data_IF_323566389088
#
_entry.id   IF_323566389088
#
_cell.length_a   1.000
_cell.length_b   1.000
_cell.length_c   1.000
_cell.angle_alpha   90.00
_cell.angle_beta   90.00
_cell.angle_gamma   90.00
#
_symmetry.space_group_name_H-M   'P 1'
#
loop_
_entity.id
_entity.type
_entity.pdbx_description
1 polymer ?
#
# COMPACT_ATOMS: atom_id res chain seq x y z
N UNK A 1 15.14 8.23 -10.16
CA UNK A 1 15.12 7.07 -9.37
C UNK A 1 13.65 6.78 -9.66
N UNK A 2 13.26 5.17 -9.90
CA UNK A 2 12.39 4.59 -9.82
C UNK A 2 11.38 4.41 -9.00
N UNK A 3 9.84 4.14 -9.20
CA UNK A 3 9.06 3.87 -8.57
C UNK A 3 9.41 2.73 -7.54
N UNK A 4 9.65 1.91 -8.06
CA UNK A 4 10.41 0.73 -7.56
C UNK A 4 11.62 0.73 -6.23
N UNK A 5 12.52 1.80 -6.45
CA UNK A 5 14.08 2.12 -5.78
C UNK A 5 12.95 2.58 -4.47
N UNK A 6 12.51 3.84 -4.28
CA UNK A 6 11.09 4.03 -3.60
C UNK A 6 10.21 3.09 -2.65
N UNK A 7 9.82 2.57 -3.56
CA UNK A 7 9.02 1.06 -2.70
C UNK A 7 10.35 0.21 -2.36
N UNK A 8 11.30 0.08 -2.29
CA UNK A 8 12.36 -0.78 -1.53
C UNK A 8 13.17 -0.32 -0.36
N UNK A 9 13.38 0.98 -0.95
CA UNK A 9 13.21 1.83 0.86
C UNK A 9 12.79 1.69 1.50
N UNK A 10 11.20 1.86 0.95
CA UNK A 10 9.68 2.03 2.13
C UNK A 10 9.71 0.33 3.07
N UNK A 11 10.19 -0.46 1.94
CA UNK A 11 9.90 -2.05 2.63
C UNK A 11 11.12 -1.56 3.31
N UNK A 12 12.99 -1.53 3.48
CA UNK A 12 13.81 -1.54 4.14
C UNK A 12 13.54 -0.89 5.40
N UNK A 13 12.78 0.05 5.63
CA UNK A 13 12.44 0.82 6.99
C UNK A 13 11.14 -0.39 7.35
N UNK A 14 10.41 -0.65 6.81
CA UNK A 14 9.51 -1.62 7.55
C UNK A 14 10.12 -2.22 8.12
N UNK A 15 10.86 -3.04 7.49
CA UNK A 15 12.04 -4.27 8.18
C UNK A 15 12.68 -4.00 9.59
N UNK A 16 13.19 -2.96 9.16
CA UNK A 16 13.51 -2.19 11.10
C UNK A 16 12.42 -1.59 11.58
N UNK A 17 11.34 -1.38 11.06
CA UNK A 17 10.55 -1.70 12.48
C UNK A 17 9.85 -2.38 13.02
N UNK A 18 9.96 -3.27 12.03
CA UNK A 18 9.33 -4.39 12.63
C UNK A 18 10.33 -5.52 13.31
N UNK A 19 11.69 -5.41 12.92
CA UNK A 19 12.70 -5.89 14.05
C UNK A 19 12.65 -5.41 15.43
N UNK A 20 12.15 -3.97 15.57
CA UNK A 20 11.90 -3.38 16.83
C UNK A 20 10.16 -3.33 16.98
N UNK A 21 9.68 -4.40 16.91
CA UNK A 21 8.33 -4.95 17.32
C UNK A 21 7.23 -4.00 16.54
N UNK A 22 6.96 -2.60 15.86
CA UNK A 22 6.30 -1.51 15.63
C UNK A 22 5.52 -2.12 14.72
N UNK A 23 5.75 -2.52 13.63
CA UNK A 23 5.35 -3.45 12.75
C UNK A 23 5.26 -5.19 12.80
N UNK A 24 3.92 -5.49 12.59
CA UNK A 24 3.82 -7.27 13.15
C UNK A 24 4.14 -7.52 12.01
N UNK A 25 3.29 -7.79 11.17
CA UNK A 25 4.05 -8.51 9.64
C UNK A 25 3.27 -7.23 8.26
N UNK A 26 3.82 -7.28 7.27
CA UNK A 26 3.98 -6.48 6.10
C UNK A 26 3.89 -7.08 4.90
N UNK A 27 3.35 -6.83 3.71
CA UNK A 27 3.72 -7.28 2.25
C UNK A 27 3.63 -6.29 1.42
N UNK A 28 4.54 -6.43 0.08
CA UNK A 28 4.75 -5.86 -1.02
C UNK A 28 3.79 -6.37 -1.38
N UNK A 29 2.57 -5.34 -1.77
CA UNK A 29 1.46 -6.22 -3.28
C UNK A 29 1.57 -5.89 -4.68
N UNK A 30 1.54 -6.85 -5.29
CA UNK A 30 1.70 -6.61 -6.91
C UNK A 30 -0.07 -6.48 -7.08
N UNK A 31 -0.06 -5.39 -7.61
CA UNK A 31 -1.44 -4.83 -7.68
C UNK A 31 -2.25 -4.52 -8.62
N UNK A 32 -2.87 -6.10 -8.91
CA UNK A 32 -3.58 -6.51 -9.63
C UNK A 32 -3.43 -7.20 -11.13
N UNK A 33 -1.85 -7.44 -11.25
CA UNK A 33 -1.82 -8.16 -12.23
C UNK A 33 -0.09 -8.72 -12.18
N UNK A 34 -0.25 -10.14 -12.92
CA UNK A 34 1.14 -10.36 -12.80
C UNK A 34 1.35 -10.92 -14.44
N UNK A 35 2.56 -10.64 -15.29
CA UNK A 35 2.31 -11.11 -16.12
C UNK A 35 2.54 -12.45 -16.28
N UNK A 36 1.68 -13.11 -17.07
CA UNK A 36 1.64 -14.91 -17.15
C UNK A 36 1.71 -15.08 -18.90
N UNK A 37 2.81 -15.45 -19.44
CA UNK A 37 3.29 -15.33 -20.75
C UNK A 37 3.12 -13.52 -21.65
N UNK A 38 1.88 -13.88 -22.71
CA UNK A 38 1.08 -12.99 -23.07
C UNK A 38 -0.12 -12.21 -22.63
N UNK A 39 -0.35 -12.78 -21.08
CA UNK A 39 -1.50 -12.27 -20.50
C UNK A 39 -1.14 -11.45 -19.09
N UNK A 40 -2.06 -10.85 -18.45
CA UNK A 40 -1.89 -10.66 -16.91
C UNK A 40 -2.78 -11.15 -16.39
N UNK A 41 -2.38 -11.81 -15.12
CA UNK A 41 -3.29 -12.63 -14.28
C UNK A 41 -3.59 -11.94 -12.95
N UNK A 42 -5.04 -11.57 -12.93
CA UNK A 42 -5.33 -10.77 -11.60
C UNK A 42 -5.67 -11.86 -10.21
N UNK A 43 -5.07 -11.40 -8.80
CA UNK A 43 -5.49 -12.57 -7.71
C UNK A 43 -6.43 -12.26 -7.19
N UNK A 44 -6.42 -10.60 -6.72
CA UNK A 44 -7.30 -10.95 -5.85
C UNK A 44 -9.03 -9.85 -6.39
N UNK A 45 -10.17 -9.95 -5.73
CA UNK A 45 -11.45 -9.41 -5.79
C UNK A 45 -11.50 -8.26 -4.78
N UNK A 46 -11.38 -7.23 -4.83
CA UNK A 46 -11.50 -6.39 -4.01
C UNK A 46 -13.32 -5.60 -3.92
N UNK A 47 -13.58 -6.17 -2.43
CA UNK A 47 -15.21 -5.06 -2.53
C UNK A 47 -14.82 -3.94 -1.44
N UNK A 48 -15.81 -3.34 -2.26
CA UNK A 48 -15.66 -1.86 -1.32
C UNK A 48 -17.19 -1.35 -1.21
N UNK A 49 -17.58 -1.13 -0.62
CA UNK A 49 -19.52 -0.60 -0.20
C UNK A 49 -19.97 0.28 -0.98
N UNK A 50 -20.86 -0.57 -1.64
CA UNK A 50 -21.66 -0.03 -2.66
C UNK A 50 -20.94 -0.09 -4.18
N UNK A 51 -20.29 -0.53 -4.61
CA UNK A 51 -19.41 -0.74 -5.29
C UNK A 51 -19.20 -2.15 -6.21
N UNK A 52 -18.99 -2.83 -7.52
CA UNK A 52 -18.89 -3.51 -8.20
C UNK A 52 -17.51 -3.92 -7.72
N UNK A 53 -17.11 -5.54 -7.36
CA UNK A 53 -16.01 -6.28 -7.43
C UNK A 53 -15.13 -5.92 -7.99
N UNK A 54 -14.06 -5.61 -8.07
CA UNK A 54 -12.73 -5.41 -9.14
C UNK A 54 -11.44 -5.69 -8.42
N UNK A 55 -10.29 -6.29 -9.53
CA UNK A 55 -9.31 -6.91 -9.47
C UNK A 55 -8.46 -5.89 -9.28
N UNK A 56 -8.30 -4.94 -8.97
CA UNK A 56 -7.80 -3.85 -8.63
C UNK A 56 -7.59 -2.30 -7.93
N UNK A 57 -6.23 -1.72 -7.72
CA UNK A 57 -6.63 -0.35 -6.78
C UNK A 57 -6.11 -0.38 -5.41
N UNK A 58 -5.92 -1.94 -5.11
CA UNK A 58 -5.27 -1.95 -3.84
C UNK A 58 -4.27 -1.53 -3.60
N UNK A 59 -3.35 -0.93 -2.86
CA UNK A 59 -2.16 -0.32 -2.40
C UNK A 59 -0.65 -0.91 -2.75
N UNK A 60 0.16 -0.34 -2.88
CA UNK A 60 1.41 -1.23 -3.30
C UNK A 60 1.95 -2.21 -1.66
N UNK A 61 2.05 -1.63 -0.74
CA UNK A 61 2.22 -1.94 0.01
C UNK A 61 1.04 -2.10 1.69
N UNK A 62 1.19 -3.32 2.28
CA UNK A 62 0.12 -3.28 3.14
C UNK A 62 0.64 -3.57 4.37
N UNK A 63 0.46 -3.57 5.37
CA UNK A 63 0.71 -4.31 6.71
C UNK A 63 -0.23 -4.02 7.81
N UNK A 64 0.23 -4.52 9.01
CA UNK A 64 -0.20 -4.04 10.62
C UNK A 64 0.92 -3.61 11.30
N UNK A 65 0.65 -2.56 12.50
CA UNK A 65 1.05 -2.17 13.60
C UNK A 65 0.69 -3.16 14.80
N UNK A 66 2.02 -2.82 15.31
CA UNK A 66 1.57 -3.25 16.91
C UNK A 66 0.36 -2.71 17.32
N UNK A 67 -0.58 -3.65 18.05
CA UNK A 67 -1.89 -3.01 18.03
C UNK A 67 -2.77 -3.68 17.41
N UNK A 68 -2.45 -4.18 16.60
CA UNK A 68 -3.13 -4.44 15.70
C UNK A 68 -4.42 -3.45 13.99
N UNK A 69 -3.40 -1.84 14.20
CA UNK A 69 -3.95 -1.36 13.41
C UNK A 69 -3.50 -1.47 11.62
N UNK A 70 -4.31 -1.61 11.01
CA UNK A 70 -3.59 -2.38 9.31
C UNK A 70 -3.29 -0.85 8.79
N UNK A 71 -2.30 -0.93 7.98
CA UNK A 71 -1.83 0.23 6.97
C UNK A 71 -1.96 -0.16 5.76
N UNK A 72 -2.02 0.95 4.99
CA UNK A 72 -1.96 0.50 3.18
C UNK A 72 -1.34 1.97 2.34
N UNK A 73 -0.29 1.73 1.82
CA UNK A 73 0.83 2.60 1.48
C UNK A 73 0.80 2.26 0.28
N UNK A 74 0.38 3.69 -0.47
CA UNK A 74 0.72 3.55 -2.30
C UNK A 74 1.81 4.79 -2.39
N UNK A 75 3.16 4.15 -2.84
CA UNK A 75 4.68 4.63 -3.64
C UNK A 75 4.06 5.05 -4.75
N UNK A 76 4.44 6.48 -4.61
CA UNK A 76 4.73 7.08 -5.94
C UNK A 76 5.47 8.30 -6.04
N UNK A 77 6.24 8.67 -7.37
CA UNK A 77 7.07 9.50 -7.27
C UNK A 77 6.69 10.72 -7.46
N UNK A 78 7.37 11.47 -7.19
CA UNK A 78 6.82 13.37 -6.70
C UNK A 78 5.89 13.80 -7.79
N UNK A 79 6.41 13.31 -8.87
CA UNK A 79 5.27 13.38 -10.24
C UNK A 79 4.45 13.00 -10.60
N UNK A 80 3.83 12.15 -9.99
CA UNK A 80 2.53 10.96 -10.38
C UNK A 80 1.83 11.46 -8.98
N UNK A 81 0.01 10.68 -9.83
CA UNK A 81 -0.76 10.71 -8.23
C UNK A 81 -0.96 9.53 -8.22
N UNK A 82 -1.91 8.51 -6.69
CA UNK A 82 -2.42 7.76 -7.13
C UNK A 82 -4.02 7.72 -8.23
N UNK A 83 -4.05 6.67 -8.61
CA UNK A 83 -5.10 6.61 -10.04
C UNK A 83 -6.81 6.66 -8.69
N UNK A 84 -7.82 7.30 -9.28
CA UNK A 84 -9.15 7.17 -8.97
C UNK A 84 -9.16 6.00 -8.03
N UNK A 85 -8.87 4.40 -8.62
CA UNK A 85 -9.32 2.86 -8.35
C UNK A 85 -8.35 3.59 -6.36
N UNK A 86 -7.40 3.75 -6.61
CA UNK A 86 -6.07 3.75 -5.65
C UNK A 86 -6.80 4.60 -4.21
N UNK A 87 -6.89 5.60 -4.81
CA UNK A 87 -7.77 6.72 -4.07
C UNK A 87 -9.00 6.31 -3.75
N UNK A 88 -9.59 5.77 -3.96
CA UNK A 88 -11.10 4.75 -3.50
C UNK A 88 -10.49 3.95 -2.53
N UNK A 89 -9.73 3.51 -2.70
CA UNK A 89 -9.64 2.20 -2.01
C UNK A 89 -8.82 2.59 -0.57
N UNK A 90 -7.64 3.49 -0.52
CA UNK A 90 -7.39 4.53 0.60
C UNK A 90 -8.38 5.17 1.40
N UNK A 91 -8.73 5.87 0.75
CA UNK A 91 -10.09 6.91 1.01
C UNK A 91 -11.03 5.65 1.88
N UNK A 92 -11.49 4.43 1.73
CA UNK A 92 -12.23 3.36 2.36
C UNK A 92 -11.22 2.99 3.59
N UNK A 93 -10.04 2.67 3.49
CA UNK A 93 -9.11 2.02 4.63
C UNK A 93 -9.56 3.61 5.74
N UNK A 94 -8.96 4.26 5.53
CA UNK A 94 -8.74 5.81 5.98
C UNK A 94 -10.04 5.76 7.48
N UNK A 95 -11.33 5.72 6.08
CA UNK A 95 -12.87 5.78 6.97
C UNK A 95 -12.86 4.51 7.73
N UNK A 96 -12.44 3.34 7.16
CA UNK A 96 -12.55 2.37 8.69
C UNK A 96 -11.62 2.40 9.53
N UNK A 97 -10.53 3.29 9.75
CA UNK A 97 -10.12 3.09 11.08
C UNK A 97 -8.69 2.90 10.67
N UNK A 98 -8.26 2.36 9.43
CA UNK A 98 -6.68 2.30 8.86
C UNK A 98 -5.67 3.51 9.09
N UNK A 99 -4.95 3.00 8.55
CA UNK A 99 -4.05 4.47 7.82
C UNK A 99 -3.64 3.78 6.76
N UNK A 100 -3.82 4.90 6.01
CA UNK A 100 -4.07 4.86 4.59
C UNK A 100 -3.29 6.06 3.47
N UNK A 101 -2.11 6.33 3.12
CA UNK A 101 -1.34 7.53 2.54
C UNK A 101 -0.74 7.31 1.27
N UNK A 102 -0.60 7.91 0.43
CA UNK A 102 0.31 8.01 -0.94
C UNK A 102 1.84 8.38 -0.43
N UNK A 103 2.58 7.92 -0.02
CA UNK A 103 4.36 8.25 0.49
C UNK A 103 4.84 7.93 -0.82
N UNK A 104 5.78 9.43 -0.88
CA UNK A 104 6.96 9.52 -1.96
C UNK A 104 8.15 9.69 -1.57
N UNK A 105 8.28 8.90 -0.45
CA UNK A 105 9.61 7.99 0.36
C UNK A 105 9.58 7.81 2.01
N UNK A 106 10.90 7.68 2.13
CA UNK A 106 11.00 7.03 3.83
C UNK A 106 10.43 7.96 4.58
N UNK A 107 10.48 9.27 4.61
CA UNK A 107 9.89 10.61 5.24
C UNK A 107 8.10 10.38 5.66
N UNK A 108 7.60 10.51 4.57
CA UNK A 108 6.31 10.33 4.24
C UNK A 108 5.81 8.89 5.11
N UNK A 109 6.33 8.12 5.24
CA UNK A 109 6.09 6.55 5.64
C UNK A 109 6.23 6.85 7.11
N UNK A 110 7.53 7.60 7.72
CA UNK A 110 7.48 7.88 8.87
C UNK A 110 6.49 8.68 9.38
N UNK A 111 6.32 9.50 8.89
CA UNK A 111 5.20 10.18 9.37
C UNK A 111 3.92 10.33 9.93
N UNK A 112 3.16 9.17 8.34
CA UNK A 112 2.04 8.54 8.12
C UNK A 112 1.50 7.13 9.45
N UNK A 113 2.86 7.20 9.52
CA UNK A 113 2.98 5.90 10.36
C UNK A 113 3.03 5.73 12.19
N UNK A 114 3.51 7.07 12.14
CA UNK A 114 4.09 7.22 13.76
C UNK A 114 3.41 8.81 13.91
N UNK A 115 2.53 9.21 13.10
CA UNK A 115 1.73 10.45 13.71
C UNK A 115 -0.04 10.06 14.19
#
# INVERSE_FOLDING_TARGET
>A
MQESDLQNQVLDYLRREQAMGRVVWFARINSGAIKAGLRFVRYYLLFLRGKEPKGKGKADIEGMLSGGRYFALEVKKPDRDATDDQREFLQTVGSGGGIAAVVRGIDDAKRVLNG
#
